data_IF_641407751198
#
_entry.id   IF_641407751198
#
_cell.length_a   1.000
_cell.length_b   1.000
_cell.length_c   1.000
_cell.angle_alpha   90.00
_cell.angle_beta   90.00
_cell.angle_gamma   90.00
#
_symmetry.space_group_name_H-M   'P 1'
#
loop_
_entity.id
_entity.type
_entity.pdbx_description
1 polymer ?
#
# COMPACT_ATOMS: atom_id res chain seq x y z
N UNK A 1 -3.78 -20.11 23.26
CA UNK A 1 -2.98 -20.73 21.94
C UNK A 1 -4.02 -19.81 21.07
N UNK A 2 -3.19 -18.83 20.41
CA UNK A 2 -2.30 -18.74 20.01
C UNK A 2 -1.87 -16.65 20.00
N UNK A 3 -1.03 -16.59 20.21
CA UNK A 3 -0.42 -15.14 20.05
C UNK A 3 -0.72 -15.02 18.41
N UNK A 4 -1.36 -13.56 18.02
CA UNK A 4 -1.09 -13.51 16.57
C UNK A 4 -0.45 -11.99 16.55
N UNK A 5 1.05 -11.96 16.01
CA UNK A 5 1.75 -10.79 15.98
C UNK A 5 2.02 -9.25 16.29
N UNK A 6 2.60 -8.93 17.51
CA UNK A 6 3.06 -7.79 17.42
C UNK A 6 3.89 -8.27 16.17
N UNK A 7 3.61 -7.12 14.96
CA UNK A 7 4.50 -6.56 14.15
C UNK A 7 5.80 -6.06 14.48
N UNK A 8 6.66 -6.47 14.94
CA UNK A 8 7.86 -6.23 15.23
C UNK A 8 8.01 -4.91 14.54
N UNK A 9 7.63 -3.83 15.90
CA UNK A 9 8.23 -2.16 15.59
C UNK A 9 9.63 -2.62 16.51
N UNK A 10 10.58 -3.01 15.39
CA UNK A 10 12.19 -3.20 15.38
C UNK A 10 12.58 -2.66 16.74
N UNK A 11 13.29 -3.49 17.66
CA UNK A 11 14.23 -3.10 18.68
C UNK A 11 15.18 -2.89 17.87
N UNK A 12 15.52 -2.03 16.88
CA UNK A 12 16.46 -1.69 16.41
C UNK A 12 17.64 -1.35 17.73
N UNK A 13 18.58 -2.31 18.07
CA UNK A 13 19.61 -1.42 19.17
C UNK A 13 19.42 -0.07 19.21
N UNK A 14 19.44 0.89 20.17
CA UNK A 14 20.39 1.93 20.39
C UNK A 14 20.44 3.41 19.07
N UNK A 15 19.39 3.04 18.37
CA UNK A 15 19.51 4.26 17.40
C UNK A 15 17.93 5.40 17.72
N UNK A 16 17.83 6.29 18.41
CA UNK A 16 16.73 6.99 18.66
C UNK A 16 16.28 7.67 17.51
N UNK A 17 14.82 6.85 17.11
CA UNK A 17 14.03 6.81 16.13
C UNK A 17 13.69 8.72 16.16
N UNK A 18 13.99 9.64 15.79
CA UNK A 18 13.56 11.03 15.87
C UNK A 18 11.90 10.90 15.78
N UNK A 19 11.64 11.72 16.87
CA UNK A 19 9.72 11.72 16.78
C UNK A 19 9.33 11.99 15.93
N UNK A 20 9.72 13.06 14.72
CA UNK A 20 9.04 13.27 13.93
C UNK A 20 8.12 11.79 12.75
N UNK A 21 10.03 11.15 12.66
CA UNK A 21 9.50 9.80 11.82
C UNK A 21 8.46 9.26 12.41
N UNK A 22 8.96 9.11 13.46
CA UNK A 22 7.57 8.13 14.21
C UNK A 22 5.91 8.46 14.25
N UNK A 23 5.87 10.00 14.19
CA UNK A 23 4.38 10.65 13.73
C UNK A 23 4.04 10.24 12.63
N UNK A 24 5.26 10.31 11.16
CA UNK A 24 4.71 10.28 10.31
C UNK A 24 4.58 8.79 9.64
N UNK A 25 5.20 7.82 10.42
CA UNK A 25 4.67 6.43 10.21
C UNK A 25 3.55 5.79 11.28
N UNK A 26 3.26 6.62 12.18
CA UNK A 26 1.99 6.40 13.02
C UNK A 26 0.67 6.92 11.58
N UNK A 27 0.80 8.03 11.20
CA UNK A 27 0.01 8.64 10.52
C UNK A 27 -0.15 7.52 9.15
N UNK A 28 1.02 6.97 8.64
CA UNK A 28 0.82 6.03 7.43
C UNK A 28 -0.23 4.96 7.70
N UNK A 29 0.31 4.15 9.02
CA UNK A 29 -0.59 3.10 9.45
C UNK A 29 -2.40 3.44 9.70
N UNK A 30 -2.29 4.39 10.28
CA UNK A 30 -3.93 4.92 10.40
C UNK A 30 -4.06 5.07 9.26
N UNK A 31 -3.91 5.71 8.19
CA UNK A 31 -4.49 5.68 6.70
C UNK A 31 -4.98 4.49 6.02
N UNK A 32 -3.96 3.42 5.78
CA UNK A 32 -4.00 2.33 5.80
C UNK A 32 -4.92 1.84 6.51
N UNK A 33 -5.40 1.38 7.84
CA UNK A 33 -6.30 1.15 8.82
C UNK A 33 -7.38 1.21 7.85
N UNK A 34 -7.60 3.25 7.64
CA UNK A 34 -9.03 3.76 7.54
C UNK A 34 -9.47 2.99 5.74
N UNK A 35 -8.06 3.04 5.03
CA UNK A 35 -8.64 2.41 3.76
C UNK A 35 -9.05 0.97 3.64
N UNK A 36 -8.44 -0.13 4.61
CA UNK A 36 -8.61 -1.63 4.81
C UNK A 36 -10.33 -1.50 5.04
N UNK A 37 -10.56 -0.43 6.53
CA UNK A 37 -12.14 -0.16 6.65
C UNK A 37 -13.01 0.45 5.71
N UNK A 38 -12.52 0.80 4.58
CA UNK A 38 -13.49 1.29 3.47
C UNK A 38 -13.87 0.35 2.72
N UNK A 39 -12.58 -0.66 2.23
CA UNK A 39 -12.62 -1.57 1.25
C UNK A 39 -13.82 -2.60 1.31
N UNK A 40 -13.69 -3.22 2.61
CA UNK A 40 -14.51 -3.63 3.60
C UNK A 40 -15.83 -3.15 3.76
N UNK A 41 -16.05 -2.08 4.31
CA UNK A 41 -17.24 -1.38 4.25
C UNK A 41 -18.20 -1.34 3.30
N UNK A 42 -17.18 -1.18 1.79
CA UNK A 42 -18.15 -0.79 0.68
C UNK A 42 -17.90 -2.09 -0.29
N UNK A 43 -17.59 -3.11 0.08
CA UNK A 43 -17.49 -4.56 -0.47
C UNK A 43 -16.47 -3.94 -1.63
N UNK A 44 -15.73 -3.67 -1.60
CA UNK A 44 -15.14 -3.18 -3.14
C UNK A 44 -13.34 -4.17 -3.13
N UNK A 45 -13.01 -5.16 -2.06
CA UNK A 45 -11.95 -6.00 -2.06
C UNK A 45 -12.32 -6.74 -3.33
N UNK A 46 -13.72 -7.27 -4.28
CA UNK A 46 -13.23 -8.08 -5.02
C UNK A 46 -13.41 -7.34 -6.27
N UNK A 47 -13.59 -6.05 -6.18
CA UNK A 47 -13.56 -5.35 -7.81
C UNK A 47 -12.18 -5.28 -8.45
N UNK A 48 -11.88 -5.60 -9.72
CA UNK A 48 -10.54 -5.92 -10.36
C UNK A 48 -9.64 -4.36 -10.34
N UNK A 49 -8.76 -4.33 -9.82
CA UNK A 49 -7.91 -3.38 -9.70
C UNK A 49 -7.17 -2.86 -11.29
N UNK A 50 -7.78 -2.63 -12.27
CA UNK A 50 -7.30 -2.63 -13.79
C UNK A 50 -6.78 -1.43 -13.86
N UNK A 51 -7.17 -0.17 -13.44
CA UNK A 51 -6.84 1.22 -13.47
C UNK A 51 -5.16 1.57 -13.47
N UNK A 52 -4.60 1.70 -14.05
CA UNK A 52 -2.98 1.81 -13.17
C UNK A 52 -2.24 2.97 -14.40
N UNK A 53 -1.41 2.99 -13.80
CA UNK A 53 -0.34 4.17 -14.79
C UNK A 53 1.24 3.82 -14.19
N UNK A 54 2.29 3.99 -14.94
CA UNK A 54 3.47 3.19 -14.78
C UNK A 54 3.96 4.65 -14.81
N UNK A 55 5.01 4.69 -13.65
CA UNK A 55 5.83 5.43 -12.96
C UNK A 55 7.25 5.16 -13.91
N UNK A 56 7.53 6.04 -14.43
CA UNK A 56 8.49 6.33 -15.68
C UNK A 56 9.54 7.59 -15.21
N UNK A 57 10.76 7.48 -14.96
CA UNK A 57 11.62 8.56 -15.50
C UNK A 57 12.17 9.31 -16.78
N UNK A 58 12.84 10.18 -16.95
CA UNK A 58 13.03 10.78 -18.32
C UNK A 58 14.80 10.12 -18.96
N UNK A 59 14.58 9.30 -17.97
CA UNK A 59 15.87 7.96 -18.86
C UNK A 59 14.66 6.52 -19.36
N UNK A 60 13.67 6.79 -19.30
CA UNK A 60 12.57 5.57 -19.80
C UNK A 60 12.53 4.38 -18.70
N UNK A 61 13.12 4.42 -17.36
CA UNK A 61 13.19 2.89 -16.34
C UNK A 61 11.96 3.59 -15.67
N UNK A 62 11.31 2.14 -15.65
CA UNK A 62 10.17 2.07 -15.05
C UNK A 62 10.19 1.56 -13.37
N UNK A 63 10.19 2.58 -12.29
CA UNK A 63 10.14 2.88 -11.33
C UNK A 63 9.01 2.02 -10.78
N UNK A 64 7.82 2.01 -10.99
CA UNK A 64 6.81 1.00 -10.40
C UNK A 64 5.40 1.27 -11.10
N UNK A 65 4.37 1.14 -10.59
CA UNK A 65 3.09 1.21 -11.05
C UNK A 65 1.95 1.71 -9.84
N UNK A 66 1.41 3.49 -10.14
CA UNK A 66 0.52 3.60 -9.32
C UNK A 66 -1.22 2.54 -9.88
N UNK A 67 -2.08 2.67 -9.11
CA UNK A 67 -3.36 1.97 -8.52
C UNK A 67 -4.10 3.07 -8.04
N UNK A 68 -4.93 3.48 -8.32
CA UNK A 68 -6.55 4.34 -7.80
C UNK A 68 -7.75 3.52 -7.39
N UNK A 69 -7.81 3.13 -5.64
CA UNK A 69 -8.91 3.31 -5.25
C UNK A 69 -9.61 3.69 -5.24
N UNK A 70 -11.01 4.25 -5.98
CA UNK A 70 -11.95 4.99 -5.80
C UNK A 70 -12.81 4.03 -4.61
N UNK A 71 -13.21 5.44 -3.63
CA UNK A 71 -14.27 4.89 -2.53
C UNK A 71 -15.25 6.01 -2.66
N UNK A 72 -16.40 5.49 -2.23
CA UNK A 72 -17.58 6.72 -2.08
C UNK A 72 -17.05 8.12 -1.75
N UNK A 73 -15.88 8.46 -0.79
CA UNK A 73 -15.35 9.36 -0.46
C UNK A 73 -14.14 9.82 -0.92
N UNK A 74 -13.30 8.85 -1.01
CA UNK A 74 -11.76 9.21 -1.64
C UNK A 74 -11.58 8.45 -2.10
N UNK A 75 -10.24 9.00 -3.05
CA UNK A 75 -9.46 8.34 -3.89
C UNK A 75 -8.07 8.04 -3.32
N UNK A 76 -7.92 6.77 -3.13
CA UNK A 76 -6.63 6.43 -2.75
C UNK A 76 -5.48 6.14 -3.82
N UNK A 77 -4.39 6.38 -3.59
CA UNK A 77 -3.63 6.41 -4.70
C UNK A 77 -2.37 5.44 -4.21
N UNK A 78 -2.05 3.88 -4.63
CA UNK A 78 -1.39 2.56 -4.12
C UNK A 78 -0.40 2.50 -4.92
N UNK A 79 1.11 2.44 -4.41
CA UNK A 79 2.01 2.13 -5.49
C UNK A 79 2.84 1.03 -5.02
N UNK A 80 3.09 0.05 -5.98
CA UNK A 80 3.58 -0.79 -6.03
C UNK A 80 5.07 -0.72 -6.87
N UNK A 81 6.46 -0.57 -6.17
CA UNK A 81 7.69 0.05 -6.65
C UNK A 81 8.11 -1.48 -7.72
N UNK A 82 8.91 -1.63 -8.72
CA UNK A 82 9.84 -1.89 -9.45
C UNK A 82 10.69 -2.67 -8.79
N UNK A 83 10.84 -4.48 -9.04
CA UNK A 83 10.11 -4.72 -10.07
C UNK A 83 8.65 -5.31 -9.41
N UNK A 84 8.08 -5.63 -8.57
CA UNK A 84 7.20 -6.07 -7.87
C UNK A 84 6.26 -5.75 -9.32
N UNK A 85 5.89 -4.90 -9.32
CA UNK A 85 4.93 -3.89 -10.21
C UNK A 85 4.49 -5.09 -11.09
N UNK A 86 5.59 -6.05 -12.00
CA UNK A 86 5.49 -6.84 -13.03
C UNK A 86 4.41 -8.47 -12.83
N UNK A 87 4.79 -8.51 -11.69
CA UNK A 87 3.73 -9.98 -11.40
C UNK A 87 2.43 -9.39 -11.30
N UNK A 88 2.17 -8.28 -10.57
CA UNK A 88 0.68 -7.80 -10.52
C UNK A 88 0.19 -7.33 -11.85
N UNK A 89 1.22 -6.85 -12.88
CA UNK A 89 0.72 -6.24 -14.04
C UNK A 89 -0.04 -7.51 -15.17
N UNK A 90 0.55 -8.88 -14.52
CA UNK A 90 0.48 -9.96 -15.88
C UNK A 90 -0.53 -10.64 -15.07
N UNK A 91 -1.48 -10.43 -13.87
CA UNK A 91 -2.56 -11.17 -12.99
C UNK A 91 -3.30 -10.35 -13.27
N UNK A 92 -4.37 -10.64 -13.42
CA UNK A 92 -5.91 -9.56 -12.88
C UNK A 92 -6.31 -9.83 -11.80
N UNK A 93 -5.63 -8.63 -10.87
CA UNK A 93 -5.76 -8.70 -9.28
C UNK A 93 -6.66 -7.97 -8.77
N UNK A 94 -7.51 -8.32 -7.64
CA UNK A 94 -8.66 -7.52 -7.08
C UNK A 94 -7.71 -6.45 -5.59
N UNK A 95 -8.78 -5.39 -5.76
CA UNK A 95 -8.05 -4.30 -4.72
C UNK A 95 -8.03 -5.15 -3.14
N UNK A 96 -8.41 -5.81 -3.19
CA UNK A 96 -8.14 -6.82 -1.72
C UNK A 96 -6.76 -7.45 -1.59
N UNK A 97 -6.61 -8.12 -3.19
CA UNK A 97 -4.82 -8.43 -3.36
C UNK A 97 -3.94 -7.62 -3.46
N UNK A 98 -4.29 -6.38 -4.10
CA UNK A 98 -3.24 -5.24 -4.25
C UNK A 98 -3.16 -4.43 -2.97
N UNK A 99 -4.26 -4.64 -1.90
CA UNK A 99 -3.74 -3.91 -0.68
C UNK A 99 -3.01 -4.84 0.48
N UNK A 100 -3.01 -6.12 -0.14
CA UNK A 100 -2.03 -6.81 1.05
C UNK A 100 -0.85 -7.35 0.42
N UNK A 101 -0.28 -6.75 -0.28
CA UNK A 101 0.45 -6.89 -1.37
C UNK A 101 1.84 -6.64 -0.72
N UNK A 102 2.95 -7.09 -0.24
CA UNK A 102 3.93 -6.46 0.82
C UNK A 102 4.71 -5.71 0.90
N UNK A 103 4.44 -4.75 -0.89
CA UNK A 103 5.19 -3.92 -1.05
C UNK A 103 4.13 -3.02 -1.70
N UNK A 104 2.80 -2.76 -1.60
CA UNK A 104 2.20 -1.88 -1.84
C UNK A 104 2.49 -0.80 -0.58
N UNK A 105 2.59 0.32 -0.98
CA UNK A 105 3.24 1.88 -0.50
C UNK A 105 1.73 2.80 -0.51
N UNK A 106 1.12 3.27 0.40
CA UNK A 106 0.00 4.17 0.09
C UNK A 106 0.62 5.55 -0.52
N UNK A 107 0.79 6.06 -1.18
CA UNK A 107 0.84 7.38 -1.57
C UNK A 107 -0.32 8.77 -0.66
N UNK A 108 0.07 9.23 -0.21
CA UNK A 108 -0.75 10.78 0.35
C UNK A 108 -0.63 12.16 -0.20
#
# INVERSE_FOLDING_TARGET
MKAVDKFQIATIRKKTINAKYLVILAKYFDIMQQLIQLIEKEKLGNQPATQHTLIIDDKQVIHGALFLVKTARKTFKLMIPAPFHEAVLKEQITINTLIKHPQVMLLA
#
